data_IF_005887938812
#
_entry.id   IF_005887938812
#
_cell.length_a   1.000
_cell.length_b   1.000
_cell.length_c   1.000
_cell.angle_alpha   90.00
_cell.angle_beta   90.00
_cell.angle_gamma   90.00
#
_symmetry.space_group_name_H-M   'P 1'
#
loop_
_entity.id
_entity.type
_entity.pdbx_description
1 polymer ?
#
# COMPACT_ATOMS: atom_id res chain seq x y z
N UNK A 1 3.98 12.43 8.37
CA UNK A 1 2.31 11.85 7.97
C UNK A 1 1.89 13.45 9.06
N UNK A 2 2.08 13.23 10.26
CA UNK A 2 1.30 14.78 10.91
C UNK A 2 1.79 16.06 10.47
N UNK A 3 3.08 16.25 9.99
CA UNK A 3 3.45 17.42 9.33
C UNK A 3 2.72 18.20 8.10
N UNK A 4 2.94 16.88 7.19
CA UNK A 4 2.04 16.79 6.39
C UNK A 4 0.57 17.23 5.86
N UNK A 5 -0.13 17.15 7.19
CA UNK A 5 -1.54 17.30 7.90
C UNK A 5 -1.64 18.98 7.86
N UNK A 6 -0.78 18.76 9.03
CA UNK A 6 -0.65 20.44 9.20
C UNK A 6 -0.55 21.22 8.63
N UNK A 7 0.63 21.22 7.73
CA UNK A 7 0.65 22.35 6.20
C UNK A 7 -0.25 22.12 5.18
N UNK A 8 -1.18 20.67 5.33
CA UNK A 8 -2.46 21.06 4.17
C UNK A 8 -3.17 21.95 5.44
N UNK A 9 -3.44 21.65 6.24
CA UNK A 9 -5.09 22.22 7.42
C UNK A 9 -4.25 24.42 7.31
N UNK A 10 -3.28 24.27 7.50
CA UNK A 10 -2.05 25.75 7.68
C UNK A 10 -2.68 26.10 6.55
N UNK A 11 -2.85 25.59 5.14
CA UNK A 11 -2.89 26.31 3.94
C UNK A 11 -4.33 26.23 3.26
N UNK A 12 -5.32 26.53 4.58
CA UNK A 12 -6.96 26.44 4.36
C UNK A 12 -7.29 25.74 3.99
N UNK A 13 -6.93 23.84 3.65
CA UNK A 13 -7.31 22.58 3.01
C UNK A 13 -7.93 22.00 4.15
N UNK A 14 -8.52 20.72 3.67
CA UNK A 14 -9.13 19.88 4.73
C UNK A 14 -8.44 18.36 4.42
N UNK A 15 -7.45 18.49 5.39
CA UNK A 15 -6.71 17.04 5.25
C UNK A 15 -7.12 15.64 5.97
N UNK A 16 -7.17 14.65 5.04
CA UNK A 16 -7.94 13.63 5.27
C UNK A 16 -6.31 12.39 5.05
N UNK A 17 -6.56 11.42 6.35
CA UNK A 17 -5.25 10.44 5.80
C UNK A 17 -6.18 9.11 5.98
N UNK A 18 -6.04 8.31 4.78
CA UNK A 18 -6.18 7.43 4.43
C UNK A 18 -5.42 6.20 5.27
N UNK A 19 -5.47 5.26 5.41
CA UNK A 19 -5.19 4.36 6.02
C UNK A 19 -5.34 2.68 5.14
N UNK A 20 -4.30 2.09 4.72
CA UNK A 20 -4.24 0.85 3.66
C UNK A 20 -4.54 0.10 5.09
N UNK A 21 -5.41 -0.77 4.57
CA UNK A 21 -6.04 -1.94 5.48
C UNK A 21 -4.93 -2.93 6.14
N UNK A 22 -5.78 -2.60 7.29
CA UNK A 22 -4.52 -3.32 8.57
C UNK A 22 -3.46 -2.46 8.73
N UNK A 23 -3.47 -1.10 8.36
CA UNK A 23 -2.88 -0.15 9.06
C UNK A 23 -3.20 1.29 10.23
N UNK A 24 -4.22 1.06 10.55
CA UNK A 24 -4.59 1.89 11.00
C UNK A 24 -4.56 1.68 12.62
N UNK A 25 -3.49 0.47 12.73
CA UNK A 25 -3.62 -0.15 14.38
C UNK A 25 -4.95 -1.62 14.76
N UNK A 26 -5.65 -1.54 13.38
CA UNK A 26 -6.64 -2.54 14.00
C UNK A 26 -6.77 -3.42 12.57
N UNK A 27 -6.65 -4.90 12.46
CA UNK A 27 -6.84 -5.64 11.56
C UNK A 27 -8.14 -5.56 10.37
N UNK A 28 -7.63 -5.57 9.49
CA UNK A 28 -8.77 -5.80 8.56
C UNK A 28 -9.65 -7.11 8.86
N UNK A 29 -10.88 -7.37 8.11
CA UNK A 29 -11.67 -8.85 8.46
C UNK A 29 -11.58 -9.27 7.40
N UNK A 30 -10.88 -9.23 6.53
CA UNK A 30 -10.57 -10.25 4.99
C UNK A 30 -9.44 -10.88 5.24
N UNK A 31 -9.25 -11.89 4.73
CA UNK A 31 -7.52 -12.73 4.58
C UNK A 31 -6.47 -11.91 4.02
N UNK A 32 -6.75 -11.50 2.92
CA UNK A 32 -6.43 -10.39 2.27
C UNK A 32 -5.75 -8.79 3.10
N UNK A 33 -5.03 -8.50 2.51
CA UNK A 33 -4.27 -7.12 3.17
C UNK A 33 -4.55 -6.53 2.46
N UNK A 34 -3.20 -5.23 1.98
CA UNK A 34 -3.18 -4.54 1.26
C UNK A 34 -1.51 -4.66 0.03
N UNK A 35 -1.83 -4.37 -1.06
CA UNK A 35 -0.52 -4.32 -2.53
C UNK A 35 -0.66 -3.09 -2.88
N UNK A 36 0.88 -3.31 -3.83
CA UNK A 36 1.12 -2.15 -4.70
C UNK A 36 -0.15 -1.46 -5.18
N UNK A 37 -0.68 -2.22 -6.21
CA UNK A 37 -1.67 -2.03 -6.90
C UNK A 37 -3.10 -2.29 -6.60
N UNK A 38 -3.13 -1.83 -4.86
CA UNK A 38 -4.63 -2.00 -4.55
C UNK A 38 -5.69 -0.54 -4.42
N UNK A 39 -6.06 -0.40 -5.62
CA UNK A 39 -6.78 0.93 -6.07
C UNK A 39 -8.42 0.67 -5.36
N UNK A 40 -8.72 0.23 -5.43
CA UNK A 40 -10.36 -0.08 -4.88
C UNK A 40 -10.70 1.14 -3.58
N UNK A 41 -9.75 0.29 -2.88
CA UNK A 41 -10.06 1.01 -1.76
C UNK A 41 -9.76 2.54 -1.71
N UNK A 42 -8.64 3.44 -2.61
CA UNK A 42 -8.40 4.67 -2.89
C UNK A 42 -9.82 5.13 -3.75
N UNK A 43 -10.98 4.32 -4.63
CA UNK A 43 -11.68 4.62 -5.20
C UNK A 43 -12.79 4.49 -4.32
N UNK A 44 -12.68 3.92 -3.63
CA UNK A 44 -14.48 3.97 -2.81
C UNK A 44 -14.45 5.23 -1.75
N UNK A 45 -13.05 5.33 -1.43
CA UNK A 45 -12.69 6.55 -0.01
C UNK A 45 -12.67 8.21 -1.13
N UNK A 46 -12.56 7.77 -1.95
CA UNK A 46 -12.58 9.22 -3.18
C UNK A 46 -14.31 9.45 -3.69
N UNK A 47 -15.20 8.35 -3.61
CA UNK A 47 -16.46 8.29 -4.35
C UNK A 47 -16.78 9.17 -2.56
N UNK A 48 -16.88 8.52 -1.69
CA UNK A 48 -17.16 8.48 -0.59
C UNK A 48 -17.42 10.12 0.22
N UNK A 49 -16.20 10.83 -0.50
CA UNK A 49 -15.47 12.09 -0.31
C UNK A 49 -16.42 13.53 -1.43
N UNK A 50 -16.73 12.77 -2.15
CA UNK A 50 -17.52 13.01 -3.50
C UNK A 50 -18.92 13.34 -3.23
N UNK A 51 -19.44 12.40 -2.84
CA UNK A 51 -20.61 12.09 -1.90
C UNK A 51 -21.07 13.40 -1.03
N UNK A 52 -20.09 13.10 0.22
CA UNK A 52 -20.30 13.78 1.06
C UNK A 52 -19.92 15.58 0.74
N UNK A 53 -19.17 16.01 0.07
CA UNK A 53 -18.75 17.01 -0.37
C UNK A 53 -18.75 17.25 -1.86
N UNK A 54 -20.06 17.30 -2.45
CA UNK A 54 -20.15 17.77 -3.72
C UNK A 54 -19.59 18.97 -4.74
N UNK A 55 -19.38 20.21 -3.81
CA UNK A 55 -18.99 21.48 -4.36
C UNK A 55 -17.71 21.29 -4.04
N UNK A 56 -16.44 20.68 -3.20
CA UNK A 56 -15.25 20.52 -3.26
C UNK A 56 -14.30 19.99 -4.15
N UNK A 57 -13.48 20.47 -4.25
CA UNK A 57 -11.91 19.80 -5.27
C UNK A 57 -11.46 19.07 -4.40
N UNK A 58 -11.08 17.61 -4.78
CA UNK A 58 -10.32 16.81 -4.20
C UNK A 58 -9.31 16.35 -5.05
N UNK A 59 -8.04 16.49 -4.18
CA UNK A 59 -6.54 16.39 -4.21
C UNK A 59 -5.94 15.21 -3.54
N UNK A 60 -5.02 14.28 -3.86
CA UNK A 60 -4.51 13.31 -3.20
C UNK A 60 -2.72 13.39 -3.35
N UNK A 61 -2.41 13.03 -2.31
CA UNK A 61 -1.04 12.75 -1.92
C UNK A 61 -0.73 11.25 -1.75
N UNK A 62 -0.17 10.61 -2.66
CA UNK A 62 0.41 9.37 -2.32
C UNK A 62 1.70 9.17 -2.00
N UNK A 63 2.58 8.36 -1.32
CA UNK A 63 4.39 8.25 -0.60
C UNK A 63 4.20 6.96 -0.35
N UNK A 64 5.67 6.33 -1.50
CA UNK A 64 6.39 5.41 -1.62
C UNK A 64 4.99 4.65 -1.95
N UNK A 65 4.78 3.18 -1.15
CA UNK A 65 3.76 2.37 -1.94
C UNK A 65 2.40 3.08 -2.08
N UNK A 66 2.20 4.10 -1.25
CA UNK A 66 0.89 4.77 -1.62
C UNK A 66 0.53 5.34 -2.97
N UNK A 67 1.86 6.11 -2.80
CA UNK A 67 2.68 6.70 -4.30
C UNK A 67 1.98 5.84 -6.06
N UNK A 68 2.14 4.67 -5.79
CA UNK A 68 2.06 3.82 -6.54
C UNK A 68 0.52 3.34 -6.53
N UNK A 69 0.24 2.72 -5.80
CA UNK A 69 -1.05 2.93 -5.41
C UNK A 69 -2.30 4.18 -6.23
N UNK A 70 -1.82 4.88 -5.83
CA UNK A 70 -2.02 6.37 -6.10
C UNK A 70 -1.97 6.26 -8.25
N UNK A 71 -0.79 6.08 -8.47
CA UNK A 71 -0.54 6.40 -10.08
C UNK A 71 -1.56 5.48 -11.04
N UNK A 72 -1.41 4.19 -10.13
CA UNK A 72 -2.04 2.78 -10.73
C UNK A 72 -3.72 3.25 -11.00
N UNK A 73 -4.26 3.84 -9.67
CA UNK A 73 -5.37 4.61 -9.93
C UNK A 73 -5.86 5.49 -10.94
N UNK A 74 -4.90 6.72 -10.89
CA UNK A 74 -4.67 7.72 -11.86
C UNK A 74 -4.82 6.83 -13.52
N UNK A 75 -3.94 6.18 -13.26
CA UNK A 75 -3.74 5.40 -15.17
C UNK A 75 -5.41 4.86 -15.71
N UNK A 76 -5.87 4.06 -14.51
CA UNK A 76 -7.15 3.56 -14.25
C UNK A 76 -8.24 3.75 -14.32
N UNK A 77 -8.50 5.25 -13.87
CA UNK A 77 -9.17 6.11 -14.32
C UNK A 77 -9.34 6.98 -14.99
N UNK A 78 -7.99 7.34 -16.04
CA UNK A 78 -7.67 7.56 -16.89
C UNK A 78 -8.57 9.35 -17.37
N UNK A 79 -9.15 9.53 -17.81
CA UNK A 79 -9.65 11.12 -18.47
C UNK A 79 -10.87 10.57 -17.65
N UNK A 80 -11.48 9.94 -16.44
CA UNK A 80 -12.51 10.13 -15.70
C UNK A 80 -12.18 10.31 -14.23
N UNK A 81 -11.32 10.51 -14.25
CA UNK A 81 -10.47 10.67 -12.63
C UNK A 81 -10.79 11.74 -11.89
N UNK A 82 -11.43 11.42 -10.98
CA UNK A 82 -12.22 12.40 -10.59
C UNK A 82 -11.54 13.78 -9.36
N UNK A 83 -10.17 13.50 -9.30
CA UNK A 83 -9.45 14.24 -8.71
C UNK A 83 -8.90 15.38 -9.59
N UNK A 84 -9.12 16.51 -8.96
CA UNK A 84 -8.35 17.36 -9.61
C UNK A 84 -6.55 17.97 -9.43
N UNK A 85 -6.46 17.33 -8.79
CA UNK A 85 -4.66 17.17 -8.74
C UNK A 85 -4.14 16.48 -8.15
N UNK A 86 -2.70 15.26 -8.34
CA UNK A 86 -2.14 14.49 -7.92
C UNK A 86 -0.79 14.45 -7.56
N UNK A 87 -0.32 14.05 -6.09
CA UNK A 87 1.48 14.01 -6.16
C UNK A 87 1.52 12.81 -5.64
N UNK A 88 2.62 12.29 -6.61
CA UNK A 88 3.08 11.07 -5.74
C UNK A 88 4.88 10.90 -5.41
N UNK A 89 5.21 10.71 -3.92
CA UNK A 89 6.37 11.14 -3.78
C UNK A 89 7.18 9.39 -3.82
N UNK A 90 8.02 9.49 -4.07
CA UNK A 90 9.35 8.29 -3.98
C UNK A 90 8.76 7.08 -4.43
N UNK A 91 7.97 7.09 -5.19
CA UNK A 91 7.25 6.07 -5.76
C UNK A 91 8.07 4.98 -6.59
N UNK A 92 7.83 3.29 -5.99
CA UNK A 92 8.87 2.20 -6.21
C UNK A 92 7.98 1.78 -7.87
N UNK A 93 8.28 2.34 -9.08
CA UNK A 93 7.71 2.41 -10.30
C UNK A 93 7.80 0.86 -10.72
N UNK A 94 8.78 0.46 -10.60
CA UNK A 94 8.90 -1.08 -10.72
C UNK A 94 9.61 -2.09 -9.62
N UNK A 95 8.54 -2.67 -9.32
CA UNK A 95 8.63 -3.46 -7.87
C UNK A 95 9.75 -4.33 -7.95
N UNK A 96 10.01 -5.05 -8.71
CA UNK A 96 11.18 -6.06 -8.83
C UNK A 96 12.56 -5.55 -9.20
N UNK A 97 13.12 -3.97 -9.66
CA UNK A 97 13.85 -3.32 -9.51
C UNK A 97 14.01 -2.81 -8.21
N UNK A 98 13.18 -2.41 -7.38
CA UNK A 98 12.95 -1.76 -6.38
C UNK A 98 13.52 -2.73 -4.91
N UNK A 99 13.10 -4.36 -5.44
CA UNK A 99 12.96 -5.30 -4.40
C UNK A 99 14.90 -5.50 -4.33
N UNK A 100 15.74 -5.74 -5.67
CA UNK A 100 16.20 -5.85 -6.28
C UNK A 100 17.82 -5.34 -5.03
N UNK A 101 17.24 -3.33 -5.63
CA UNK A 101 17.69 -2.69 -4.84
C UNK A 101 17.97 -2.46 -3.32
N UNK A 102 16.74 -2.76 -2.79
CA UNK A 102 16.90 -3.39 -1.19
C UNK A 102 17.77 -4.50 -1.00
N UNK A 103 18.12 -4.82 -2.05
CA UNK A 103 19.22 -6.45 -1.10
C UNK A 103 20.60 -5.98 -1.01
N UNK A 104 21.02 -4.53 -1.33
CA UNK A 104 22.24 -3.91 -1.61
C UNK A 104 22.74 -2.81 -0.70
N UNK A 105 23.90 -2.71 -0.53
CA UNK A 105 24.09 -1.67 0.48
C UNK A 105 23.49 -1.71 2.00
N UNK A 106 22.75 -0.17 1.87
CA UNK A 106 22.71 0.22 3.42
C UNK A 106 21.09 -0.32 3.31
N UNK A 107 20.51 -0.36 2.29
CA UNK A 107 19.16 -0.70 1.94
C UNK A 107 18.94 -1.90 2.66
N UNK A 108 19.18 -2.87 2.73
CA UNK A 108 19.21 -4.32 3.21
C UNK A 108 19.12 -3.67 4.66
N UNK A 109 19.50 -2.81 5.45
CA UNK A 109 18.91 -2.72 6.97
C UNK A 109 17.42 -2.46 6.58
N UNK A 110 17.49 -1.37 5.67
CA UNK A 110 15.80 -0.89 5.60
C UNK A 110 14.89 -1.83 5.35
N UNK A 111 15.25 -2.80 4.13
CA UNK A 111 14.57 -3.83 4.07
C UNK A 111 14.28 -4.88 4.88
N UNK A 112 15.00 -4.79 5.91
CA UNK A 112 15.22 -6.34 6.87
C UNK A 112 14.14 -5.32 8.08
N UNK A 113 14.02 -3.96 7.99
CA UNK A 113 13.42 -3.76 9.09
C UNK A 113 11.76 -3.81 9.03
N UNK A 114 11.46 -3.03 7.75
CA UNK A 114 10.33 -3.74 6.87
C UNK A 114 9.61 -4.95 7.03
N UNK A 115 10.91 -5.85 6.71
CA UNK A 115 9.89 -7.11 6.30
C UNK A 115 10.06 -8.03 8.27
N UNK A 116 10.46 -7.49 8.99
CA UNK A 116 10.30 -7.94 10.33
C UNK A 116 8.86 -7.06 10.59
N UNK A 117 8.76 -5.74 10.65
CA UNK A 117 7.37 -4.88 10.85
C UNK A 117 6.11 -6.01 9.86
N UNK A 118 6.76 -6.45 8.48
CA UNK A 118 5.01 -7.10 7.92
C UNK A 118 5.48 -8.38 8.28
N UNK A 119 5.90 -8.92 8.62
CA UNK A 119 6.21 -10.60 9.25
C UNK A 119 5.23 -10.34 10.72
N UNK A 120 5.46 -9.29 11.51
CA UNK A 120 5.00 -9.07 12.98
C UNK A 120 3.56 -8.90 12.96
N UNK A 121 2.92 -8.22 11.92
CA UNK A 121 1.80 -8.17 11.55
C UNK A 121 0.98 -9.22 10.76
N UNK A 122 1.38 -10.05 10.08
CA UNK A 122 1.01 -11.30 9.66
C UNK A 122 0.58 -11.88 10.68
N UNK A 123 2.08 -12.03 11.28
CA UNK A 123 1.60 -12.89 12.75
C UNK A 123 0.50 -12.71 13.58
N UNK A 124 0.29 -11.35 14.00
CA UNK A 124 -0.63 -10.79 14.83
C UNK A 124 -2.14 -11.14 13.96
N UNK A 125 -2.12 -10.92 13.14
CA UNK A 125 -3.63 -10.59 11.96
C UNK A 125 -3.92 -12.41 11.89
N UNK A 126 -3.12 -13.35 12.29
CA UNK A 126 -3.66 -14.84 12.01
C UNK A 126 -3.30 -15.28 13.56
N UNK A 127 -3.26 -14.90 14.28
CA UNK A 127 -3.06 -15.20 15.46
C UNK A 127 -4.13 -16.26 16.02
N UNK A 128 -5.50 -15.56 15.76
CA UNK A 128 -6.69 -16.31 16.16
C UNK A 128 -7.59 -16.98 15.21
N UNK A 129 -7.37 -16.71 13.81
CA UNK A 129 -7.62 -17.59 13.01
C UNK A 129 -6.56 -18.44 11.86
N UNK A 130 -7.85 -19.14 11.03
CA UNK A 130 -6.39 -19.92 10.02
C UNK A 130 -5.54 -18.82 9.31
N UNK A 131 -4.49 -19.18 8.67
CA UNK A 131 -4.10 -18.35 7.61
C UNK A 131 -4.16 -18.51 6.44
N UNK A 132 -3.75 -18.58 5.29
CA UNK A 132 -4.16 -18.82 4.25
C UNK A 132 -2.52 -19.30 3.82
N UNK A 133 -1.30 -18.79 4.10
CA UNK A 133 0.37 -19.14 4.40
C UNK A 133 0.96 -19.72 5.48
N UNK A 134 1.57 -20.21 5.31
CA UNK A 134 2.25 -20.86 6.30
C UNK A 134 3.60 -19.94 7.20
N UNK A 135 2.81 -19.57 8.53
CA UNK A 135 3.02 -18.82 9.20
C UNK A 135 4.70 -19.02 9.55
N UNK A 136 5.02 -20.72 9.88
CA UNK A 136 6.17 -20.88 10.17
C UNK A 136 7.41 -20.49 9.58
N UNK A 137 7.01 -20.59 8.37
CA UNK A 137 8.22 -19.97 7.05
C UNK A 137 8.21 -18.46 7.08
N UNK A 138 7.48 -17.88 7.92
CA UNK A 138 7.52 -16.14 7.62
C UNK A 138 9.13 -15.57 7.94
N UNK A 139 9.62 -16.14 8.83
CA UNK A 139 11.30 -15.91 9.56
C UNK A 139 12.26 -16.63 8.08
N UNK A 140 11.83 -17.03 7.17
CA UNK A 140 12.87 -17.34 6.11
C UNK A 140 12.61 -16.35 5.13
N UNK A 141 11.57 -15.76 4.65
CA UNK A 141 11.29 -14.80 3.77
C UNK A 141 12.20 -13.40 4.38
N UNK A 142 12.80 -13.71 3.85
CA UNK A 142 13.81 -11.93 4.53
C UNK A 142 13.90 -10.62 3.74
N UNK A 143 13.73 -11.23 2.29
CA UNK A 143 13.66 -9.90 1.49
C UNK A 143 11.97 -9.63 0.74
N UNK A 144 12.00 -8.99 -0.18
CA UNK A 144 10.80 -8.56 -0.85
C UNK A 144 10.15 -9.11 -1.82
N UNK A 145 11.28 -9.71 -2.69
CA UNK A 145 10.54 -10.66 -3.40
C UNK A 145 10.38 -11.87 -2.75
N UNK A 146 11.10 -12.98 -1.80
CA UNK A 146 10.82 -14.00 -1.38
C UNK A 146 8.91 -13.42 -0.30
N UNK A 147 9.13 -12.33 0.59
CA UNK A 147 7.70 -12.20 0.99
C UNK A 147 6.79 -11.82 -0.08
N UNK A 148 6.89 -11.48 -1.28
CA UNK A 148 5.63 -11.07 -1.86
C UNK A 148 5.43 -12.11 -2.77
N UNK A 149 6.55 -13.41 -2.86
CA UNK A 149 6.07 -14.34 -3.62
C UNK A 149 5.29 -15.38 -2.45
N UNK A 150 5.57 -15.61 -1.37
CA UNK A 150 4.68 -16.75 -0.59
C UNK A 150 3.54 -16.10 0.50
N UNK A 151 3.62 -14.72 0.13
CA UNK A 151 2.36 -13.59 1.49
C UNK A 151 1.53 -12.96 1.04
N UNK A 152 2.07 -11.70 -0.14
CA UNK A 152 1.20 -11.12 -1.23
C UNK A 152 0.62 -11.70 -2.14
N UNK A 153 1.26 -12.34 -2.86
CA UNK A 153 0.76 -13.37 -4.21
C UNK A 153 -0.48 -14.15 -3.98
N UNK A 154 0.15 -14.91 -3.05
CA UNK A 154 -1.20 -16.54 -2.51
C UNK A 154 -2.30 -15.85 -1.73
N UNK A 155 -2.01 -14.16 -0.75
CA UNK A 155 -3.31 -13.95 -0.12
C UNK A 155 -3.77 -12.59 -0.93
N UNK A 156 -3.80 -12.20 -2.63
CA UNK A 156 -4.36 -11.39 -3.19
C UNK A 156 -4.47 -12.00 -4.84
N UNK A 157 -3.90 -13.81 -4.55
CA UNK A 157 -4.87 -14.51 -5.83
C UNK A 157 -3.82 -14.13 -7.23
N UNK A 158 -2.71 -13.94 -6.98
CA UNK A 158 -1.94 -13.58 -8.03
C UNK A 158 -1.00 -14.87 -8.14
N UNK A 159 -0.66 -15.56 -9.54
CA UNK A 159 0.46 -16.64 -9.55
C UNK A 159 0.85 -16.78 -9.11
N UNK A 160 2.18 -15.74 -8.91
CA UNK A 160 3.66 -15.20 -8.38
C UNK A 160 4.43 -14.01 -8.10
N UNK A 161 5.08 -13.78 -7.85
CA UNK A 161 5.05 -12.63 -7.56
C UNK A 161 5.59 -11.46 -9.04
N UNK A 162 6.12 -12.43 -9.76
CA UNK A 162 6.17 -11.73 -11.28
C UNK A 162 5.26 -11.41 -11.88
N UNK A 163 3.91 -12.21 -11.37
CA UNK A 163 2.29 -11.97 -11.91
C UNK A 163 2.06 -10.40 -11.32
N UNK A 164 2.22 -10.58 -9.96
CA UNK A 164 2.24 -9.70 -9.39
C UNK A 164 2.78 -8.26 -9.58
N UNK A 165 4.02 -8.48 -9.70
CA UNK A 165 4.45 -6.89 -10.11
C UNK A 165 4.40 -6.66 -11.67
N UNK A 166 3.95 -7.15 -12.85
CA UNK A 166 3.57 -7.40 -14.07
C UNK A 166 1.79 -6.76 -14.16
N UNK A 167 1.75 -6.58 -13.12
CA UNK A 167 -0.17 -5.92 -12.87
C UNK A 167 -0.27 -4.80 -12.16
#
# INVERSE_FOLDING_TARGET
MKGILKTITDSGWQGILMHFRGCSGRHNRFDRSYHAGDTADINSIIIELINRYPDRKIAAIGISLGGNALIKYLGEQGANCPLTAAIAISVPFDLAICAKELETGFSRIYQWYLIRSLNKKIRSKFKEKPAPINLEKLKEWTDFYSFDHNVIAPMHGFISVDDYYAK
#
